data_IF_097461040377
#
_entry.id   IF_097461040377
#
_cell.length_a   1.000
_cell.length_b   1.000
_cell.length_c   1.000
_cell.angle_alpha   90.00
_cell.angle_beta   90.00
_cell.angle_gamma   90.00
#
_symmetry.space_group_name_H-M   'P 1'
#
loop_
_entity.id
_entity.type
_entity.pdbx_description
1 polymer ?
#
# COMPACT_ATOMS: atom_id res chain seq x y z
N UNK A 1 36.64 -17.99 -42.43
CA UNK A 1 35.25 -18.40 -43.06
C UNK A 1 34.30 -18.74 -41.73
N UNK A 2 35.37 -19.06 -39.99
CA UNK A 2 34.47 -19.90 -39.51
C UNK A 2 34.58 -17.99 -38.36
N UNK A 3 35.45 -17.23 -38.24
CA UNK A 3 35.67 -16.21 -37.64
C UNK A 3 34.44 -14.76 -37.57
N UNK A 4 34.25 -15.02 -39.26
CA UNK A 4 33.25 -14.10 -39.87
C UNK A 4 32.06 -14.60 -40.06
N UNK A 5 31.04 -16.09 -39.43
CA UNK A 5 30.30 -16.21 -39.20
C UNK A 5 29.67 -16.23 -37.80
N UNK A 6 30.59 -16.18 -37.08
CA UNK A 6 30.70 -15.64 -35.60
C UNK A 6 30.16 -14.41 -35.53
N UNK A 7 31.37 -13.60 -36.24
CA UNK A 7 31.35 -11.69 -35.94
C UNK A 7 29.24 -11.66 -36.75
N UNK A 8 28.56 -12.45 -37.58
CA UNK A 8 27.64 -12.26 -37.53
C UNK A 8 26.46 -12.93 -36.38
N UNK A 9 26.80 -13.93 -36.01
CA UNK A 9 25.91 -14.32 -34.87
C UNK A 9 26.13 -12.87 -33.59
N UNK A 10 27.05 -12.86 -33.60
CA UNK A 10 26.95 -11.42 -32.15
C UNK A 10 26.55 -10.60 -32.78
N UNK A 11 26.26 -10.43 -34.14
CA UNK A 11 25.84 -8.77 -34.70
C UNK A 11 24.35 -9.52 -33.93
N UNK A 12 23.40 -10.50 -34.15
CA UNK A 12 21.94 -11.12 -34.12
C UNK A 12 21.87 -11.12 -32.52
N UNK A 13 22.98 -10.68 -31.68
CA UNK A 13 23.18 -10.42 -29.77
C UNK A 13 23.23 -12.18 -29.45
N UNK A 14 23.22 -13.47 -30.49
CA UNK A 14 23.77 -14.61 -30.06
C UNK A 14 24.56 -14.67 -29.66
N UNK A 15 25.10 -15.45 -28.37
CA UNK A 15 26.64 -15.01 -27.58
C UNK A 15 26.81 -16.34 -26.72
N UNK A 16 26.06 -17.58 -27.21
CA UNK A 16 26.03 -18.79 -26.63
C UNK A 16 26.79 -19.59 -27.24
N UNK A 17 28.06 -19.06 -28.69
CA UNK A 17 28.36 -20.32 -29.05
C UNK A 17 30.43 -19.48 -28.70
N UNK A 18 30.89 -20.84 -28.86
CA UNK A 18 32.20 -20.38 -28.57
C UNK A 18 33.18 -20.59 -29.77
N UNK A 19 34.00 -19.84 -30.33
CA UNK A 19 35.31 -20.14 -31.13
C UNK A 19 35.50 -21.81 -31.14
N UNK A 20 36.23 -22.19 -29.75
CA UNK A 20 36.62 -23.15 -29.64
C UNK A 20 38.12 -22.96 -30.28
N UNK A 21 39.21 -22.17 -30.41
CA UNK A 21 40.26 -22.32 -31.23
C UNK A 21 41.32 -22.19 -30.77
N UNK A 22 42.03 -23.82 -30.48
CA UNK A 22 43.16 -24.02 -29.94
C UNK A 22 44.78 -23.74 -30.26
N UNK A 23 44.49 -22.85 -31.31
CA UNK A 23 45.75 -22.87 -32.49
C UNK A 23 46.51 -21.81 -31.13
N UNK A 24 48.40 -21.56 -31.52
CA UNK A 24 48.79 -21.05 -30.89
C UNK A 24 49.08 -19.35 -31.73
N UNK A 25 48.31 -19.86 -32.73
CA UNK A 25 48.84 -18.51 -34.02
C UNK A 25 48.05 -17.68 -33.13
N UNK A 26 48.76 -16.41 -33.92
CA UNK A 26 47.48 -14.69 -33.86
C UNK A 26 45.61 -15.07 -33.98
N UNK A 27 45.41 -16.12 -35.09
CA UNK A 27 44.32 -16.53 -35.11
C UNK A 27 43.75 -17.21 -33.91
N UNK A 28 44.12 -17.85 -33.37
CA UNK A 28 43.81 -18.42 -32.02
C UNK A 28 43.85 -17.83 -31.02
N UNK A 29 45.01 -16.44 -30.83
CA UNK A 29 44.53 -15.49 -29.81
C UNK A 29 43.23 -14.32 -29.82
N UNK A 30 42.55 -14.21 -31.84
CA UNK A 30 41.79 -13.93 -31.72
C UNK A 30 40.12 -14.38 -31.58
N UNK A 31 40.15 -15.64 -31.55
CA UNK A 31 39.24 -16.49 -31.32
C UNK A 31 38.99 -16.56 -29.89
N UNK A 32 40.45 -16.47 -28.97
CA UNK A 32 39.53 -16.41 -27.54
C UNK A 32 39.59 -15.37 -26.93
N UNK A 33 40.00 -14.12 -27.61
CA UNK A 33 39.51 -12.63 -27.40
C UNK A 33 37.86 -12.59 -27.17
N UNK A 34 37.15 -12.92 -28.95
CA UNK A 34 36.22 -13.22 -29.02
C UNK A 34 34.99 -13.87 -27.92
N UNK A 35 36.18 -14.94 -27.75
CA UNK A 35 35.29 -16.24 -26.69
C UNK A 35 34.85 -15.24 -25.23
N UNK A 36 36.01 -14.55 -24.96
CA UNK A 36 35.85 -13.88 -23.88
C UNK A 36 34.85 -12.32 -23.72
N UNK A 37 34.77 -11.54 -24.88
CA UNK A 37 34.20 -11.02 -25.03
C UNK A 37 32.60 -11.24 -25.21
N UNK A 38 32.22 -12.07 -25.81
CA UNK A 38 31.06 -13.21 -25.84
C UNK A 38 30.48 -13.02 -24.48
N UNK A 39 31.43 -13.67 -23.86
CA UNK A 39 30.92 -14.25 -22.33
C UNK A 39 30.59 -13.14 -21.21
N UNK A 40 31.60 -12.01 -21.34
CA UNK A 40 31.22 -10.74 -20.97
C UNK A 40 30.35 -10.04 -21.29
N UNK A 41 29.46 -10.15 -22.49
CA UNK A 41 28.53 -9.62 -22.92
C UNK A 41 27.23 -10.25 -22.50
N UNK A 42 27.39 -11.77 -23.07
CA UNK A 42 25.86 -12.77 -22.19
C UNK A 42 26.03 -12.18 -20.95
N UNK A 43 27.34 -12.36 -19.95
CA UNK A 43 26.80 -12.22 -18.81
C UNK A 43 26.47 -10.65 -17.96
N UNK A 44 26.63 -9.62 -19.08
CA UNK A 44 26.15 -8.14 -18.65
C UNK A 44 24.76 -8.32 -19.47
N UNK A 45 24.30 -9.03 -20.66
CA UNK A 45 22.67 -8.58 -20.66
C UNK A 45 21.90 -9.38 -19.53
N UNK A 46 22.19 -10.67 -19.28
CA UNK A 46 21.33 -11.43 -17.99
C UNK A 46 21.45 -10.57 -16.54
N UNK A 47 22.70 -10.28 -16.65
CA UNK A 47 22.37 -9.10 -14.90
C UNK A 47 21.51 -7.93 -15.74
N UNK A 48 21.72 -7.42 -16.97
CA UNK A 48 20.56 -6.06 -17.20
C UNK A 48 19.10 -6.99 -17.28
N UNK A 49 18.74 -8.00 -17.82
CA UNK A 49 17.63 -8.46 -17.69
C UNK A 49 17.13 -8.54 -16.25
N UNK A 50 17.91 -9.23 -15.35
CA UNK A 50 17.69 -9.27 -13.85
C UNK A 50 17.35 -8.31 -13.16
N UNK A 51 18.07 -7.26 -13.42
CA UNK A 51 17.92 -6.09 -12.90
C UNK A 51 16.78 -5.57 -13.14
N UNK A 52 16.36 -5.22 -14.74
CA UNK A 52 15.10 -4.35 -15.12
C UNK A 52 14.13 -5.35 -14.33
N UNK A 53 13.71 -6.75 -14.48
CA UNK A 53 12.93 -7.58 -13.81
C UNK A 53 12.60 -7.18 -12.64
N UNK A 54 13.84 -7.03 -11.84
CA UNK A 54 13.62 -6.32 -10.32
C UNK A 54 12.74 -4.99 -10.10
N UNK A 55 13.67 -4.08 -11.05
CA UNK A 55 13.02 -2.58 -11.43
C UNK A 55 11.43 -2.76 -11.42
N UNK A 56 10.94 -3.41 -12.55
CA UNK A 56 9.54 -3.85 -12.74
C UNK A 56 8.70 -4.18 -11.49
N UNK A 57 9.45 -5.05 -11.07
CA UNK A 57 8.76 -5.55 -9.87
C UNK A 57 8.89 -4.81 -8.64
N UNK A 58 9.34 -3.87 -8.33
CA UNK A 58 9.35 -2.30 -7.27
C UNK A 58 8.87 -1.96 -7.84
N UNK A 59 8.22 -0.99 -8.98
CA UNK A 59 7.71 0.05 -9.91
C UNK A 59 6.27 -1.02 -9.68
N UNK A 60 6.11 -2.19 -9.68
CA UNK A 60 4.27 -2.40 -9.57
C UNK A 60 3.92 -2.41 -8.14
N UNK A 61 5.18 -3.00 -7.10
CA UNK A 61 4.81 -2.72 -5.68
C UNK A 61 4.33 -1.28 -5.10
N UNK A 62 5.08 -0.69 -6.01
CA UNK A 62 4.71 0.95 -5.80
C UNK A 62 3.48 1.56 -6.52
N UNK A 63 2.96 0.92 -7.22
CA UNK A 63 1.89 1.30 -8.24
C UNK A 63 0.43 0.56 -6.87
N UNK A 64 1.01 -0.53 -6.51
CA UNK A 64 0.16 -1.26 -5.91
C UNK A 64 -0.43 -0.02 -4.22
N UNK A 65 1.02 -0.41 -3.65
CA UNK A 65 0.53 0.94 -2.44
C UNK A 65 -0.22 2.27 -2.74
N UNK A 66 0.49 3.00 -4.26
CA UNK A 66 -0.33 4.22 -4.08
C UNK A 66 -1.82 3.95 -4.69
N UNK A 67 -1.92 3.08 -5.54
CA UNK A 67 -3.68 2.61 -5.26
C UNK A 67 -4.48 2.26 -4.23
N UNK A 68 -4.00 1.82 -3.53
CA UNK A 68 -4.44 1.32 -1.61
C UNK A 68 -4.76 2.71 -1.40
N UNK A 69 -3.27 3.27 -0.90
CA UNK A 69 -3.45 5.17 -0.26
C UNK A 69 -4.96 5.55 -0.92
N UNK A 70 -4.78 5.67 -2.26
CA UNK A 70 -5.83 6.60 -3.27
C UNK A 70 -7.06 5.79 -2.56
N UNK A 71 -7.54 4.85 -2.80
CA UNK A 71 -8.44 3.86 -2.25
C UNK A 71 -8.72 4.61 -0.53
N UNK A 72 -8.07 4.81 0.50
CA UNK A 72 -8.11 4.74 1.65
C UNK A 72 -8.69 6.15 1.89
N UNK A 73 -8.00 7.10 1.25
CA UNK A 73 -8.46 8.96 1.07
C UNK A 73 -9.70 8.52 0.36
N UNK A 74 -9.65 8.47 -0.28
CA UNK A 74 -11.26 8.13 -1.15
C UNK A 74 -12.43 7.78 0.32
N UNK A 75 -12.19 6.54 0.64
CA UNK A 75 -13.08 6.29 1.77
C UNK A 75 -13.16 7.00 2.79
N UNK A 76 -12.03 7.53 3.62
CA UNK A 76 -12.30 8.73 4.69
C UNK A 76 -12.91 9.73 3.95
N UNK A 77 -12.80 10.24 3.19
CA UNK A 77 -13.58 11.00 2.11
C UNK A 77 -15.02 11.34 2.68
N UNK A 78 -15.44 10.09 1.73
CA UNK A 78 -16.43 9.54 1.91
C UNK A 78 -17.11 9.85 3.03
N UNK A 79 -16.97 8.99 3.96
CA UNK A 79 -17.30 8.88 5.93
C UNK A 79 -16.83 9.87 6.45
N UNK A 80 -16.26 10.75 6.13
CA UNK A 80 -16.67 12.23 6.62
C UNK A 80 -17.43 13.27 5.98
N UNK A 81 -17.70 13.17 4.57
CA UNK A 81 -18.59 13.92 3.96
C UNK A 81 -19.87 13.83 4.44
N UNK A 82 -20.39 12.69 4.54
CA UNK A 82 -21.52 12.32 5.19
C UNK A 82 -22.00 13.17 6.66
N UNK A 83 -21.20 13.08 7.66
CA UNK A 83 -21.55 13.30 8.80
C UNK A 83 -21.29 15.06 8.66
N UNK A 84 -20.42 15.14 7.99
CA UNK A 84 -20.36 16.92 7.72
C UNK A 84 -21.80 17.39 6.98
N UNK A 85 -22.18 16.54 5.80
CA UNK A 85 -23.31 17.28 5.62
C UNK A 85 -24.48 17.00 6.34
N UNK A 86 -24.27 16.21 6.99
CA UNK A 86 -25.72 16.27 8.40
C UNK A 86 -25.68 17.10 9.56
N UNK A 87 -24.53 17.91 9.99
CA UNK A 87 -24.25 18.51 10.92
C UNK A 87 -24.18 19.85 10.40
N UNK A 88 -24.14 19.79 9.41
CA UNK A 88 -24.14 21.35 8.22
C UNK A 88 -25.84 21.53 8.27
N UNK A 89 -26.61 20.32 7.73
CA UNK A 89 -28.23 20.78 7.64
C UNK A 89 -28.68 20.66 9.19
N UNK A 90 -28.63 20.00 10.48
CA UNK A 90 -28.94 20.22 11.42
C UNK A 90 -28.68 21.75 11.95
N UNK A 91 -27.68 22.64 11.80
CA UNK A 91 -26.91 23.50 11.91
C UNK A 91 -27.59 24.89 11.42
N UNK A 92 -27.61 24.93 10.33
CA UNK A 92 -28.57 25.65 9.08
C UNK A 92 -30.29 25.47 9.44
N UNK A 93 -30.60 24.59 9.64
CA UNK A 93 -31.96 24.33 10.22
C UNK A 93 -32.29 24.49 11.39
N UNK A 94 -31.84 24.69 12.57
CA UNK A 94 -31.87 25.20 13.63
C UNK A 94 -31.53 26.99 13.24
N UNK A 95 -30.60 27.35 12.95
CA UNK A 95 -30.78 28.94 12.86
C UNK A 95 -31.83 29.39 11.87
N UNK A 96 -31.94 28.58 10.44
CA UNK A 96 -33.49 29.18 10.52
C UNK A 96 -34.79 28.93 11.33
N UNK A 97 -34.90 27.82 12.19
CA UNK A 97 -36.31 28.07 12.71
C UNK A 97 -37.11 26.97 12.00
N UNK A 98 -37.17 26.30 11.29
CA UNK A 98 -37.59 25.61 10.40
C UNK A 98 -37.68 24.11 10.87
N UNK A 99 -39.36 23.89 10.31
CA UNK A 99 -39.78 22.56 10.86
C UNK A 99 -39.32 21.75 12.17
N UNK A 100 -38.92 20.25 12.06
CA UNK A 100 -38.41 19.63 13.29
C UNK A 100 -37.09 20.50 13.97
N UNK A 101 -36.33 21.59 13.57
CA UNK A 101 -35.15 21.43 14.27
C UNK A 101 -35.41 22.82 15.10
N UNK A 102 -36.47 23.57 15.56
CA UNK A 102 -37.53 24.58 15.92
C UNK A 102 -36.98 23.78 17.45
N UNK A 103 -36.97 22.54 17.87
CA UNK A 103 -36.26 21.77 18.75
C UNK A 103 -34.87 22.10 19.10
N UNK A 104 -33.79 22.88 19.41
CA UNK A 104 -33.03 23.45 19.15
C UNK A 104 -32.10 22.68 19.97
N UNK A 105 -32.41 21.85 21.79
CA UNK A 105 -31.77 21.15 22.37
C UNK A 105 -31.65 20.56 22.04
N UNK A 106 -32.88 19.37 21.56
CA UNK A 106 -32.55 17.96 21.01
C UNK A 106 -31.19 18.17 19.61
N UNK A 107 -31.45 19.13 18.68
CA UNK A 107 -30.53 18.91 17.57
C UNK A 107 -29.16 19.63 18.01
N UNK A 108 -29.26 20.12 18.64
CA UNK A 108 -27.57 20.49 19.51
C UNK A 108 -27.18 19.15 19.98
N UNK A 109 -27.66 18.47 20.49
CA UNK A 109 -27.27 17.21 21.02
C UNK A 109 -27.09 16.18 20.13
N UNK A 110 -27.68 15.91 18.78
CA UNK A 110 -27.19 14.94 17.80
C UNK A 110 -25.91 15.77 17.47
N UNK A 111 -26.18 16.89 17.01
CA UNK A 111 -24.99 17.46 16.50
C UNK A 111 -23.89 17.12 17.25
N UNK A 112 -23.56 17.44 18.21
CA UNK A 112 -22.74 16.87 19.80
C UNK A 112 -22.24 15.43 19.52
N UNK A 113 -23.26 14.54 19.65
CA UNK A 113 -23.24 13.04 18.48
C UNK A 113 -22.36 12.82 17.59
N UNK A 114 -22.80 13.48 16.65
CA UNK A 114 -22.17 13.10 15.38
C UNK A 114 -20.71 13.89 15.20
N UNK A 115 -20.60 15.19 16.11
CA UNK A 115 -19.28 14.92 15.95
C UNK A 115 -18.27 14.71 16.63
N UNK A 116 -18.54 13.76 17.90
CA UNK A 116 -18.22 12.63 18.71
C UNK A 116 -17.94 11.59 17.77
N UNK A 117 -18.77 11.09 16.49
CA UNK A 117 -18.22 10.15 15.78
C UNK A 117 -17.41 10.24 14.53
N UNK A 118 -17.08 12.00 14.55
CA UNK A 118 -16.51 12.68 13.45
C UNK A 118 -14.65 12.24 14.21
N UNK A 119 -14.83 12.37 15.14
CA UNK A 119 -13.57 12.39 16.43
C UNK A 119 -12.86 10.91 16.55
N UNK A 120 -13.71 9.95 16.32
CA UNK A 120 -13.58 8.16 16.41
C UNK A 120 -12.93 7.63 15.13
N UNK A 121 -13.89 8.58 13.70
CA UNK A 121 -13.25 7.65 12.36
C UNK A 121 -11.89 8.47 11.77
N UNK A 122 -11.96 9.74 12.65
CA UNK A 122 -10.29 10.84 12.43
C UNK A 122 -9.24 9.75 13.77
N UNK A 123 -9.58 9.64 14.88
CA UNK A 123 -8.20 8.59 15.23
C UNK A 123 -8.12 7.75 15.13
N UNK A 124 -9.24 6.25 14.26
CA UNK A 124 -9.12 5.37 13.28
C UNK A 124 -8.36 5.73 12.20
N UNK A 125 -8.71 6.46 11.53
CA UNK A 125 -7.70 6.96 10.28
C UNK A 125 -6.18 6.98 10.62
N UNK A 126 -5.71 7.80 11.99
CA UNK A 126 -4.43 8.52 12.04
C UNK A 126 -3.62 7.23 12.82
N UNK A 127 -4.42 5.97 13.30
CA UNK A 127 -4.28 5.14 13.50
C UNK A 127 -3.50 3.77 12.38
N UNK A 128 -4.56 4.05 11.11
CA UNK A 128 -3.89 3.13 10.22
C UNK A 128 -2.95 3.84 9.74
N UNK A 129 -2.82 4.84 9.74
CA UNK A 129 -1.60 5.78 8.95
C UNK A 129 -0.42 5.74 9.92
N UNK A 130 -0.45 5.73 10.99
CA UNK A 130 0.65 5.30 12.09
C UNK A 130 1.42 4.03 11.63
N UNK A 131 0.15 2.59 11.78
CA UNK A 131 1.09 1.61 11.34
C UNK A 131 1.56 1.58 10.10
N UNK A 132 0.99 2.11 8.87
CA UNK A 132 1.57 2.30 7.56
C UNK A 132 2.98 2.70 7.72
N UNK A 133 3.33 3.85 8.52
CA UNK A 133 4.61 4.39 8.48
C UNK A 133 5.61 3.57 9.63
N UNK A 134 5.24 2.60 10.00
CA UNK A 134 6.05 1.55 10.95
C UNK A 134 6.54 3.11 12.21
N UNK A 135 5.80 3.78 12.54
CA UNK A 135 5.94 4.37 13.37
C UNK A 135 5.55 4.25 14.77
N UNK A 136 4.48 2.93 14.91
CA UNK A 136 4.21 2.33 16.25
C UNK A 136 5.03 1.40 16.42
N UNK A 137 5.67 1.16 17.50
CA UNK A 137 6.88 -0.27 17.78
C UNK A 137 5.26 -1.06 18.61
N UNK A 138 4.77 -1.95 17.97
CA UNK A 138 4.09 -2.87 18.99
C UNK A 138 4.41 -3.43 19.83
N UNK A 139 4.14 -3.26 21.12
CA UNK A 139 4.82 -3.47 21.82
C UNK A 139 3.70 -4.79 22.27
N UNK A 140 4.71 -6.22 22.23
CA UNK A 140 4.07 -7.55 22.22
C UNK A 140 3.99 -7.46 23.73
N UNK A 141 2.49 -7.42 24.50
CA UNK A 141 2.33 -7.84 25.71
C UNK A 141 1.51 -8.89 25.71
N UNK A 142 1.68 -9.84 26.72
CA UNK A 142 0.62 -10.49 27.36
C UNK A 142 -0.81 -9.92 28.05
N UNK A 143 -1.82 -10.30 26.97
CA UNK A 143 -2.94 -9.56 27.40
C UNK A 143 -3.87 -10.61 27.94
N UNK A 144 -4.76 -10.23 28.99
CA UNK A 144 -5.84 -11.22 29.48
C UNK A 144 -7.22 -11.10 28.64
N UNK A 145 -7.82 -11.29 27.47
CA UNK A 145 -8.64 -10.61 26.69
C UNK A 145 -9.69 -11.24 27.48
N UNK A 146 -10.27 -11.89 28.49
CA UNK A 146 -11.36 -11.96 29.40
C UNK A 146 -11.21 -10.93 30.11
N UNK A 147 -10.16 -10.80 31.38
CA UNK A 147 -10.53 -9.68 31.49
C UNK A 147 -10.79 -8.08 30.78
N UNK A 148 -9.76 -8.17 29.71
CA UNK A 148 -10.43 -7.27 28.93
C UNK A 148 -11.95 -7.13 28.45
N UNK A 149 -13.18 -8.41 27.41
CA UNK A 149 -13.94 -8.77 27.25
C UNK A 149 -14.85 -8.10 28.30
N UNK A 150 -14.64 -8.28 29.86
CA UNK A 150 -15.76 -8.12 30.73
C UNK A 150 -15.29 -6.67 30.81
N UNK A 151 -14.10 -5.86 30.83
CA UNK A 151 -14.07 -4.45 31.30
C UNK A 151 -14.94 -4.24 30.13
N UNK A 152 -14.95 -4.39 29.06
CA UNK A 152 -15.89 -3.72 27.91
C UNK A 152 -17.01 -4.07 28.16
N UNK A 153 -17.69 -5.08 27.97
CA UNK A 153 -18.68 -5.62 28.74
C UNK A 153 -19.84 -4.62 30.21
N UNK A 154 -18.75 -4.33 31.25
CA UNK A 154 -19.47 -3.13 32.03
C UNK A 154 -19.22 -1.73 31.86
N UNK A 155 -18.33 -1.33 30.58
CA UNK A 155 -18.67 0.03 30.19
C UNK A 155 -20.25 0.04 29.21
N UNK A 156 -20.26 -1.20 28.46
CA UNK A 156 -20.98 -1.05 27.21
C UNK A 156 -23.08 -1.68 28.48
N UNK A 157 -22.93 -1.78 29.34
CA UNK A 157 -23.71 -2.44 30.31
C UNK A 157 -24.97 -1.92 30.34
N UNK A 158 -24.88 -0.33 30.44
CA UNK A 158 -25.74 0.92 30.09
C UNK A 158 -26.47 1.47 28.74
N UNK A 159 -25.88 0.81 27.65
CA UNK A 159 -26.22 0.97 26.29
C UNK A 159 -26.72 -0.34 25.87
N UNK A 160 -26.77 -1.86 26.34
CA UNK A 160 -27.24 -2.67 26.31
C UNK A 160 -28.49 -2.56 26.77
N UNK A 161 -28.78 -2.54 28.16
CA UNK A 161 -29.76 -2.21 29.23
C UNK A 161 -30.97 -1.19 28.21
N UNK A 162 -30.39 -0.23 27.75
CA UNK A 162 -31.36 0.93 26.79
C UNK A 162 -31.68 0.35 25.92
N UNK A 163 -31.43 -0.93 25.32
CA UNK A 163 -31.90 -1.37 23.88
C UNK A 163 -32.31 -2.94 23.82
N UNK A 164 -32.52 -3.20 25.66
CA UNK A 164 -33.37 -4.69 25.79
C UNK A 164 -32.75 -5.87 24.96
N UNK A 165 -31.32 -5.21 25.18
CA UNK A 165 -30.51 -6.88 24.78
C UNK A 165 -29.64 -7.31 25.44
N UNK A 166 -29.89 -8.86 25.72
CA UNK A 166 -28.86 -9.76 26.57
C UNK A 166 -28.35 -10.36 25.91
N UNK A 167 -26.94 -10.29 26.46
CA UNK A 167 -25.18 -11.06 25.97
C UNK A 167 -25.58 -12.73 26.69
#
# INVERSE_FOLDING_TARGET
>A
VRISAIAGKMAELDFQWKCGETRPDEIGQLGRSLDEMAGKLSAALTELESANQALRGEVERERELDRQRMAFFNAASHELKTPVTILKGQLSGMLEGVGVYQDRDKYLLRSLQTTGRMENLIREMLAISRMETGSVAVKQERVDLSALIERQLTLDAGLLEQRDQRL
#
